data_IF_037953318430
#
_entry.id   IF_037953318430
#
_cell.length_a   1.000
_cell.length_b   1.000
_cell.length_c   1.000
_cell.angle_alpha   90.00
_cell.angle_beta   90.00
_cell.angle_gamma   90.00
#
_symmetry.space_group_name_H-M   'P 1'
#
loop_
_entity.id
_entity.type
_entity.pdbx_description
1 polymer ?
#
# COMPACT_ATOMS: atom_id res chain seq x y z
N UNK A 1 -11.68 11.48 -15.74
CA UNK A 1 -11.51 10.90 -14.63
C UNK A 1 -11.89 11.67 -13.23
N UNK A 2 -12.06 11.21 -12.60
CA UNK A 2 -12.58 11.55 -11.28
C UNK A 2 -11.50 11.79 -10.14
N UNK A 3 -11.05 12.75 -9.93
CA UNK A 3 -9.84 13.24 -9.18
C UNK A 3 -10.14 13.37 -7.61
N UNK A 4 -9.41 12.63 -6.40
CA UNK A 4 -9.98 12.29 -5.03
C UNK A 4 -9.11 12.90 -4.39
N UNK A 5 -9.00 13.13 -3.42
CA UNK A 5 -8.10 13.26 -2.27
C UNK A 5 -8.13 11.96 -1.03
N UNK A 6 -7.82 11.35 -1.33
CA UNK A 6 -7.56 9.96 -0.19
C UNK A 6 -8.03 10.87 0.97
N UNK A 7 -6.90 11.64 1.30
CA UNK A 7 -6.22 11.77 2.64
C UNK A 7 -7.99 12.64 3.69
N UNK A 8 -8.03 13.51 2.50
CA UNK A 8 -9.50 13.62 2.84
C UNK A 8 -11.11 13.12 2.56
N UNK A 9 -10.81 11.57 2.12
CA UNK A 9 -11.93 10.83 1.74
C UNK A 9 -12.13 9.95 3.28
N UNK A 10 -10.30 9.58 3.76
CA UNK A 10 -10.60 8.20 4.68
C UNK A 10 -10.23 9.30 6.29
N UNK A 11 -10.28 10.73 6.04
CA UNK A 11 -10.02 10.92 7.34
C UNK A 11 -11.09 11.00 8.53
N UNK A 12 -12.23 10.94 7.97
CA UNK A 12 -13.58 10.00 9.36
C UNK A 12 -13.95 8.32 9.26
N UNK A 13 -12.66 7.98 8.50
CA UNK A 13 -13.24 6.09 8.61
C UNK A 13 -12.46 5.38 9.69
N UNK A 14 -11.56 6.55 10.52
CA UNK A 14 -11.38 5.31 11.88
C UNK A 14 -12.33 4.49 12.71
N UNK A 15 -13.88 5.30 12.69
CA UNK A 15 -14.32 4.35 13.59
C UNK A 15 -14.83 3.35 12.73
N UNK A 16 -15.14 3.15 11.35
CA UNK A 16 -15.29 2.47 10.75
C UNK A 16 -14.08 0.79 10.37
N UNK A 17 -12.93 1.83 10.57
CA UNK A 17 -11.74 0.75 10.71
C UNK A 17 -11.97 -0.13 12.17
N UNK A 18 -12.23 0.50 13.12
CA UNK A 18 -12.29 -0.32 14.24
C UNK A 18 -13.64 -1.00 14.22
N UNK A 19 -14.99 -1.09 14.09
CA UNK A 19 -15.45 -2.08 13.60
C UNK A 19 -15.38 -3.54 12.43
N UNK A 20 -14.47 -2.71 11.39
CA UNK A 20 -13.88 -3.96 10.37
C UNK A 20 -12.57 -4.39 11.72
N UNK A 21 -11.93 -4.39 12.23
CA UNK A 21 -10.85 -4.73 13.14
C UNK A 21 -11.86 -5.81 14.13
N UNK A 22 -12.90 -5.42 14.72
CA UNK A 22 -13.49 -6.25 15.61
C UNK A 22 -14.49 -7.42 14.84
N UNK A 23 -14.85 -6.78 13.80
CA UNK A 23 -15.38 -8.27 13.25
C UNK A 23 -14.85 -9.26 12.63
N UNK A 24 -13.46 -8.71 11.84
CA UNK A 24 -12.78 -9.60 11.69
C UNK A 24 -11.32 -10.09 12.07
N UNK A 25 -11.45 -9.24 13.51
CA UNK A 25 -10.74 -10.19 14.80
C UNK A 25 -9.21 -9.80 14.41
N UNK A 26 -8.98 -8.28 13.91
CA UNK A 26 -7.73 -8.13 13.14
C UNK A 26 -6.51 -7.43 14.48
N UNK A 27 -5.38 -7.24 14.38
CA UNK A 27 -4.25 -6.61 15.61
C UNK A 27 -5.00 -5.36 15.24
N UNK A 28 -4.42 -5.08 16.56
CA UNK A 28 -4.97 -3.55 17.46
C UNK A 28 -3.87 -2.54 16.57
N UNK A 29 -3.81 -2.34 15.23
CA UNK A 29 -3.39 -1.08 14.46
C UNK A 29 -4.69 -0.06 14.16
N UNK A 30 -4.40 1.19 14.43
CA UNK A 30 -5.23 2.20 13.89
C UNK A 30 -5.01 2.44 12.69
N UNK A 31 -6.03 2.85 11.79
CA UNK A 31 -5.77 3.39 10.20
C UNK A 31 -4.70 4.33 9.94
N UNK A 32 -4.61 5.36 11.11
CA UNK A 32 -3.46 5.83 10.93
C UNK A 32 -1.93 5.78 11.19
N UNK A 33 -1.89 4.26 11.81
CA UNK A 33 0.07 3.60 11.87
C UNK A 33 0.06 2.58 10.76
N UNK A 34 -1.01 2.49 10.39
CA UNK A 34 -0.98 1.38 8.45
C UNK A 34 -1.13 2.25 7.55
N UNK A 35 -1.53 3.46 7.23
CA UNK A 35 -1.07 4.26 6.08
C UNK A 35 -1.29 6.00 6.43
N UNK A 36 -0.57 6.32 5.19
CA UNK A 36 -0.51 7.29 4.86
C UNK A 36 -0.78 7.76 3.58
N UNK A 37 -1.80 8.87 3.88
CA UNK A 37 -3.10 8.85 2.58
C UNK A 37 -2.40 9.84 1.74
N UNK A 38 -1.33 10.98 2.15
CA UNK A 38 -0.66 12.05 1.69
C UNK A 38 0.33 11.42 0.87
N UNK A 39 0.69 10.45 0.86
CA UNK A 39 1.89 9.28 0.17
C UNK A 39 1.04 8.93 -1.14
N UNK A 40 -0.19 8.18 -0.39
CA UNK A 40 -1.03 7.72 -1.25
C UNK A 40 -1.62 8.58 -2.86
N UNK A 41 -1.99 9.99 -2.37
CA UNK A 41 -2.42 11.45 -2.95
C UNK A 41 -1.12 11.47 -3.77
N UNK A 42 0.38 11.67 -3.94
CA UNK A 42 1.11 11.75 -4.36
C UNK A 42 1.95 10.70 -5.42
N UNK A 43 1.77 9.28 -5.24
CA UNK A 43 2.02 8.52 -5.71
C UNK A 43 0.63 8.23 -7.01
N UNK A 44 -0.47 8.15 -6.77
CA UNK A 44 -1.43 8.20 -7.03
C UNK A 44 -2.08 9.27 -8.17
N UNK A 45 -2.07 10.88 -7.73
CA UNK A 45 -1.62 11.89 -8.54
C UNK A 45 -0.39 12.03 -9.91
N UNK A 46 0.67 11.42 -10.02
CA UNK A 46 1.64 11.55 -10.49
C UNK A 46 1.26 11.25 -11.71
N UNK A 47 1.09 11.83 -12.67
CA UNK A 47 0.83 12.55 -13.94
C UNK A 47 2.34 11.77 -14.79
N UNK A 48 3.38 11.95 -14.55
CA UNK A 48 4.38 11.07 -14.91
C UNK A 48 5.15 10.02 -14.85
N UNK A 49 5.84 8.95 -15.36
CA UNK A 49 6.44 7.78 -14.92
C UNK A 49 7.35 8.21 -14.20
N UNK A 50 7.53 7.51 -13.26
CA UNK A 50 8.95 7.11 -12.39
C UNK A 50 9.00 5.99 -12.17
N UNK A 51 10.58 6.40 -13.57
CA UNK A 51 11.51 4.97 -13.63
C UNK A 51 12.57 5.27 -13.12
N UNK A 52 13.06 3.77 -13.11
CA UNK A 52 14.78 3.71 -12.38
C UNK A 52 15.02 2.54 -13.25
N UNK A 53 16.97 3.25 -13.50
CA UNK A 53 17.71 2.13 -14.26
C UNK A 53 18.26 1.12 -13.77
N UNK A 54 18.43 -0.19 -14.06
CA UNK A 54 19.32 -0.96 -13.13
C UNK A 54 20.28 -1.48 -13.70
N UNK A 55 20.58 -0.80 -14.60
CA UNK A 55 21.93 -0.95 -15.73
C UNK A 55 23.09 -1.51 -14.74
N UNK A 56 22.98 -0.63 -14.12
CA UNK A 56 24.55 -0.33 -13.05
C UNK A 56 24.74 -1.94 -12.21
N UNK A 57 23.54 -1.97 -11.40
CA UNK A 57 23.54 -3.25 -10.61
C UNK A 57 23.46 -4.58 -11.78
N UNK A 58 22.89 -4.36 -12.72
CA UNK A 58 23.16 -5.43 -13.41
C UNK A 58 24.35 -5.93 -14.20
N UNK A 59 25.14 -5.11 -14.40
CA UNK A 59 26.39 -4.74 -14.83
C UNK A 59 27.39 -5.40 -13.77
N UNK A 60 27.07 -4.89 -12.36
CA UNK A 60 27.96 -5.52 -11.08
C UNK A 60 27.70 -6.93 -10.54
N UNK A 61 26.92 -7.59 -11.43
CA UNK A 61 26.25 -8.92 -11.70
C UNK A 61 24.67 -9.26 -10.91
N UNK A 62 24.00 -8.05 -10.17
CA UNK A 62 22.79 -8.48 -9.55
C UNK A 62 21.77 -8.99 -10.87
N UNK A 63 20.78 -9.63 -10.75
CA UNK A 63 20.10 -10.58 -11.53
C UNK A 63 18.89 -10.49 -11.34
N UNK A 64 18.50 -10.22 -10.04
CA UNK A 64 17.04 -10.36 -9.44
C UNK A 64 16.09 -8.96 -10.08
N UNK A 65 15.08 -9.71 -10.46
CA UNK A 65 13.73 -9.11 -10.45
C UNK A 65 12.52 -9.53 -9.55
N UNK A 66 11.59 -8.80 -9.52
CA UNK A 66 10.26 -9.02 -9.28
C UNK A 66 8.95 -8.95 -10.48
N UNK A 67 8.24 -9.85 -10.43
CA UNK A 67 7.24 -9.51 -11.06
C UNK A 67 6.25 -8.79 -9.85
N UNK A 68 5.77 -7.50 -10.26
CA UNK A 68 5.31 -6.42 -9.63
C UNK A 68 3.99 -7.25 -8.87
N UNK A 69 3.05 -7.54 -10.00
CA UNK A 69 1.58 -8.03 -9.57
C UNK A 69 1.65 -9.69 -8.58
N UNK A 70 2.67 -10.36 -9.21
CA UNK A 70 2.79 -11.44 -8.30
C UNK A 70 3.40 -11.07 -6.48
N UNK A 71 4.39 -9.40 -6.73
CA UNK A 71 4.84 -9.41 -5.74
C UNK A 71 3.59 -8.57 -4.89
N UNK A 72 2.77 -8.10 -5.37
CA UNK A 72 1.66 -7.31 -4.81
C UNK A 72 0.72 -8.02 -4.43
N UNK A 73 0.16 -9.17 -4.95
CA UNK A 73 -0.57 -10.23 -4.45
C UNK A 73 -0.37 -10.95 -3.24
N UNK A 74 1.56 -11.13 -3.29
CA UNK A 74 2.02 -11.80 -2.33
C UNK A 74 1.71 -10.97 -0.69
N UNK A 75 2.46 -10.20 -0.77
CA UNK A 75 2.15 -8.57 0.02
C UNK A 75 0.74 -8.85 0.83
N UNK A 76 -0.35 -8.14 -0.14
CA UNK A 76 -1.62 -8.64 0.77
C UNK A 76 -2.26 -9.63 1.42
N UNK A 77 -1.46 -10.80 0.75
CA UNK A 77 -1.57 -11.94 1.23
C UNK A 77 -0.70 -12.07 2.59
N UNK A 78 0.06 -11.70 2.49
CA UNK A 78 1.14 -12.18 4.18
C UNK A 78 0.00 -10.81 5.19
N UNK A 79 -0.43 -9.53 4.90
CA UNK A 79 -0.99 -8.99 5.37
C UNK A 79 -2.55 -9.40 6.22
N UNK A 80 -3.03 -10.42 5.14
CA UNK A 80 -4.12 -11.36 5.46
C UNK A 80 -3.77 -12.20 6.82
N UNK A 81 -2.61 -12.93 6.11
CA UNK A 81 -2.30 -14.19 7.08
C UNK A 81 -2.05 -13.49 7.99
N UNK A 82 -1.32 -12.10 8.37
CA UNK A 82 -1.04 -11.72 9.68
C UNK A 82 -2.26 -10.22 10.84
N UNK A 83 -3.07 -11.25 10.22
CA UNK A 83 -4.67 -10.82 10.88
C UNK A 83 -4.42 -8.79 10.54
N UNK A 84 -3.73 -8.20 9.27
CA UNK A 84 -3.60 -6.89 9.46
C UNK A 84 -4.43 -6.28 8.69
N UNK A 85 -5.06 -7.15 7.39
CA UNK A 85 -5.71 -6.62 6.81
C UNK A 85 -7.10 -7.96 6.88
N UNK A 86 -8.63 -8.07 6.70
CA UNK A 86 -9.03 -8.88 6.38
C UNK A 86 -8.76 -9.58 4.86
#
# INVERSE_FOLDING_TARGET
VQTLSLAQFMADKEPLWQEIRQRYQLRNHSLAQLTNWTFADFVLGCEYDQMSDMTKARNAGWIGANDSEKMYLRLLQDLRKNHIIP
#
